data_IF_612515865004
#
_entry.id   IF_612515865004
#
_cell.length_a   1.000
_cell.length_b   1.000
_cell.length_c   1.000
_cell.angle_alpha   90.00
_cell.angle_beta   90.00
_cell.angle_gamma   90.00
#
_symmetry.space_group_name_H-M   'P 1'
#
loop_
_entity.id
_entity.type
_entity.pdbx_description
1 polymer ?
#
# COMPACT_ATOMS: atom_id res chain seq x y z
N UNK A 1 6.04 12.00 20.44
CA UNK A 1 5.62 12.05 19.53
C UNK A 1 4.99 11.02 19.67
N UNK A 2 3.65 10.78 19.58
CA UNK A 2 2.35 9.72 19.33
C UNK A 2 2.56 8.68 18.24
N UNK A 3 2.63 7.36 18.14
CA UNK A 3 3.17 6.73 17.07
C UNK A 3 1.58 5.53 16.82
N UNK A 4 0.93 5.34 15.69
CA UNK A 4 0.37 4.34 15.05
C UNK A 4 0.26 3.49 14.23
N UNK A 5 -0.79 2.22 14.18
CA UNK A 5 -0.40 1.92 12.95
C UNK A 5 -1.05 2.64 11.69
N UNK A 6 -0.86 2.10 10.64
CA UNK A 6 -1.05 2.60 9.27
C UNK A 6 -1.69 1.84 8.80
N UNK A 7 -3.55 1.05 9.27
CA UNK A 7 -4.43 0.75 9.34
C UNK A 7 -5.18 1.22 8.09
N UNK A 8 -5.45 2.07 7.95
CA UNK A 8 -6.01 2.75 6.62
C UNK A 8 -5.46 2.29 5.22
N UNK A 9 -4.51 2.38 5.24
CA UNK A 9 -3.25 1.83 4.21
C UNK A 9 -3.58 0.74 3.78
N UNK A 10 -3.51 -0.18 5.31
CA UNK A 10 -3.89 -1.65 5.27
C UNK A 10 -5.29 -1.98 4.53
N UNK A 11 -5.71 -1.54 4.85
CA UNK A 11 -7.56 -1.37 4.91
C UNK A 11 -7.87 -1.30 3.17
N UNK A 12 -6.87 -0.12 2.52
CA UNK A 12 -7.36 0.21 0.93
C UNK A 12 -6.36 -0.62 0.74
N UNK A 13 -5.39 -1.20 0.54
CA UNK A 13 -4.65 -2.60 -0.10
C UNK A 13 -5.43 -3.79 0.07
N UNK A 14 -6.00 -3.88 0.97
CA UNK A 14 -7.29 -5.04 1.46
C UNK A 14 -8.21 -5.04 0.55
N UNK A 15 -9.08 -3.86 0.07
CA UNK A 15 -9.91 -3.49 -0.62
C UNK A 15 -9.54 -3.46 -1.94
N UNK A 16 -8.37 -3.10 -2.55
CA UNK A 16 -7.60 -3.46 -3.78
C UNK A 16 -7.69 -4.95 -4.18
N UNK A 17 -7.32 -5.72 -3.23
CA UNK A 17 -7.20 -7.28 -3.67
C UNK A 17 -8.60 -7.88 -3.81
N UNK A 18 -9.49 -7.33 -2.87
CA UNK A 18 -11.06 -7.75 -2.69
C UNK A 18 -11.74 -7.28 -4.02
N UNK A 19 -11.72 -6.15 -4.80
CA UNK A 19 -12.25 -5.19 -5.77
C UNK A 19 -12.04 -5.95 -6.63
N UNK A 20 -13.50 -6.28 -7.88
CA UNK A 20 -13.38 -6.81 -9.05
C UNK A 20 -13.94 -5.75 -9.85
N UNK A 21 -14.38 -4.69 -9.75
CA UNK A 21 -15.16 -3.75 -10.39
C UNK A 21 -13.80 -2.57 -10.79
N UNK A 22 -13.36 -2.91 -12.26
CA UNK A 22 -12.19 -1.81 -12.71
C UNK A 22 -12.39 -0.25 -12.11
N UNK A 23 -13.15 0.05 -12.40
CA UNK A 23 -13.86 1.23 -12.28
C UNK A 23 -13.69 1.82 -10.22
N UNK A 24 -13.94 0.39 -9.94
CA UNK A 24 -13.62 0.51 -7.94
C UNK A 24 -12.07 0.47 -7.67
N UNK A 25 -11.24 -0.61 -8.45
CA UNK A 25 -9.99 -0.75 -8.18
C UNK A 25 -9.20 0.50 -9.06
N UNK A 26 -9.73 1.28 -9.47
CA UNK A 26 -8.74 2.46 -9.96
C UNK A 26 -9.27 3.31 -8.80
N UNK A 27 -10.21 3.79 -8.05
CA UNK A 27 -10.76 4.92 -7.10
C UNK A 27 -9.53 4.16 -5.74
N UNK A 28 -9.88 2.80 -5.56
CA UNK A 28 -9.27 2.43 -4.30
C UNK A 28 -7.76 2.20 -4.59
N UNK A 29 -6.91 2.57 -5.65
CA UNK A 29 -5.68 2.80 -6.24
C UNK A 29 -5.01 4.06 -5.61
N UNK A 30 -6.29 5.14 -6.47
CA UNK A 30 -5.69 6.56 -6.01
C UNK A 30 -5.84 6.76 -4.45
N UNK A 31 -6.94 6.11 -3.43
CA UNK A 31 -6.60 6.55 -2.26
C UNK A 31 -5.57 5.54 -1.52
N UNK A 32 -4.72 4.64 -2.29
CA UNK A 32 -3.85 4.14 -1.58
C UNK A 32 -2.78 5.02 -1.52
N UNK A 33 -2.34 5.51 -2.89
CA UNK A 33 -1.27 6.70 -3.14
C UNK A 33 -1.58 8.07 -2.34
N UNK A 34 -2.67 8.73 -1.79
CA UNK A 34 -3.07 9.49 -1.61
C UNK A 34 -2.67 8.97 0.07
N UNK A 35 -2.80 8.18 0.52
CA UNK A 35 -2.85 7.82 2.30
C UNK A 35 -1.29 7.36 1.92
N UNK A 36 -0.85 6.83 1.42
CA UNK A 36 0.53 6.92 1.59
C UNK A 36 1.04 8.06 1.35
N UNK A 37 0.93 9.02 0.35
CA UNK A 37 1.88 10.42 0.42
C UNK A 37 1.48 11.62 1.63
N UNK A 38 -0.50 10.92 2.49
CA UNK A 38 -0.19 11.46 3.70
C UNK A 38 0.59 11.57 5.12
N UNK A 39 0.67 10.00 5.15
CA UNK A 39 1.53 9.39 6.19
C UNK A 39 3.18 9.41 6.18
N UNK A 40 3.57 10.00 7.47
CA UNK A 40 4.73 10.20 7.56
C UNK A 40 5.55 8.57 8.27
N UNK A 41 6.04 7.61 7.84
CA UNK A 41 6.45 6.46 8.43
C UNK A 41 7.66 6.88 9.55
N UNK A 42 7.47 6.24 10.48
CA UNK A 42 8.69 6.22 11.65
C UNK A 42 9.58 5.53 11.11
N UNK A 43 11.09 6.45 10.39
CA UNK A 43 12.06 5.59 9.85
C UNK A 43 12.92 5.62 11.45
N UNK A 44 13.25 4.28 11.24
CA UNK A 44 14.28 4.15 11.98
C UNK A 44 15.54 3.52 11.39
N UNK A 45 16.75 4.07 11.88
CA UNK A 45 17.83 3.79 11.11
C UNK A 45 18.57 2.55 10.37
N UNK A 46 17.87 1.24 11.19
CA UNK A 46 18.07 -0.19 10.53
C UNK A 46 16.71 -0.68 9.45
N UNK A 47 15.69 -0.06 9.07
CA UNK A 47 14.65 -0.37 8.18
C UNK A 47 14.15 1.30 7.69
N UNK A 48 14.71 1.74 6.51
CA UNK A 48 13.97 2.52 5.51
C UNK A 48 12.52 2.51 5.14
N UNK A 49 11.92 2.28 5.80
CA UNK A 49 9.70 2.02 5.40
C UNK A 49 9.33 2.70 4.52
N UNK A 50 9.62 3.73 4.06
CA UNK A 50 9.77 4.92 3.04
C UNK A 50 9.84 4.30 1.79
N UNK A 51 11.32 4.11 1.65
CA UNK A 51 11.53 3.67 0.37
C UNK A 51 11.62 2.26 -0.13
N UNK A 52 11.38 1.43 0.83
CA UNK A 52 10.65 0.09 0.48
C UNK A 52 9.16 0.13 0.39
N UNK A 53 8.16 0.92 0.73
CA UNK A 53 6.97 1.17 0.46
C UNK A 53 6.64 1.44 -0.64
N UNK A 54 7.61 3.04 -1.22
CA UNK A 54 7.11 3.69 -2.17
C UNK A 54 7.91 2.42 -3.55
N UNK A 55 9.01 2.01 -2.94
CA UNK A 55 9.56 0.87 -4.51
C UNK A 55 8.48 0.04 -4.61
N UNK A 56 7.79 -0.80 -3.19
CA UNK A 56 6.79 -1.68 -3.82
C UNK A 56 5.68 -1.15 -4.52
N UNK A 57 5.20 0.13 -3.93
CA UNK A 57 3.65 0.37 -4.51
C UNK A 57 4.17 1.22 -5.82
N UNK A 58 5.37 1.73 -6.54
CA UNK A 58 6.01 1.99 -7.53
C UNK A 58 5.48 0.95 -8.72
N UNK A 59 6.51 -0.22 -8.07
CA UNK A 59 6.25 -1.81 -8.93
C UNK A 59 4.81 -2.04 -9.15
N UNK A 60 3.54 -2.00 -8.39
CA UNK A 60 2.36 -1.99 -8.74
C UNK A 60 2.07 -0.96 -9.84
N UNK A 61 2.39 -1.78 -10.66
CA UNK A 61 1.70 -0.52 -12.38
C UNK A 61 0.42 -0.91 -12.21
N UNK A 62 -0.38 0.19 -11.52
CA UNK A 62 -2.14 -0.10 -11.89
C UNK A 62 -2.57 -0.45 -13.30
N UNK A 63 -2.04 -0.25 -14.35
CA UNK A 63 -1.87 -0.49 -15.39
C UNK A 63 -2.15 -2.32 -15.63
N UNK A 64 -1.22 -2.64 -15.25
CA UNK A 64 -0.50 -4.37 -16.04
C UNK A 64 -2.01 -5.01 -14.21
N UNK A 65 -2.34 -4.26 -13.60
CA UNK A 65 -3.29 -4.83 -12.41
C UNK A 65 -4.95 -5.11 -13.31
N UNK A 66 -4.80 -3.33 -13.61
CA UNK A 66 -6.24 -3.15 -13.73
C UNK A 66 -6.51 -4.22 -15.27
N UNK A 67 -5.65 -4.74 -16.38
CA UNK A 67 -5.64 -5.07 -17.72
C UNK A 67 -5.22 -6.57 -17.08
N UNK A 68 -4.69 -6.95 -16.63
CA UNK A 68 -4.12 -7.96 -16.07
C UNK A 68 -5.37 -8.85 -15.31
N UNK A 69 -6.02 -8.41 -14.33
CA UNK A 69 -7.09 -9.00 -14.18
C UNK A 69 -7.09 -9.94 -12.76
N UNK A 70 -5.92 -9.54 -11.71
CA UNK A 70 -5.24 -9.78 -10.75
C UNK A 70 -4.40 -11.21 -11.22
N UNK A 71 -3.52 -10.75 -12.04
CA UNK A 71 -2.20 -11.76 -11.96
C UNK A 71 -1.49 -12.20 -10.55
N UNK A 72 -1.86 -13.34 -10.16
CA UNK A 72 -0.96 -14.02 -9.22
C UNK A 72 0.31 -13.49 -8.65
N UNK A 73 1.09 -12.66 -9.66
CA UNK A 73 2.11 -11.88 -9.02
C UNK A 73 1.72 -10.50 -8.42
N UNK A 74 0.52 -10.16 -8.72
CA UNK A 74 0.11 -8.57 -8.52
C UNK A 74 -0.59 -8.81 -6.69
N UNK A 75 -1.39 -9.80 -6.66
CA UNK A 75 -1.78 -9.87 -5.07
C UNK A 75 -0.75 -10.41 -4.56
N UNK A 76 0.55 -11.05 -4.55
CA UNK A 76 1.31 -11.11 -3.86
C UNK A 76 2.35 -10.27 -3.63
N UNK A 77 2.64 -9.46 -4.76
CA UNK A 77 3.00 -8.26 -4.26
C UNK A 77 2.47 -7.40 -3.52
N UNK A 78 1.30 -7.30 -3.44
CA UNK A 78 -0.06 -6.53 -2.43
C UNK A 78 0.39 -7.29 -1.05
N UNK A 79 0.20 -7.96 -1.18
CA UNK A 79 0.51 -8.75 0.40
C UNK A 79 1.70 -8.94 1.06
N UNK A 80 3.01 -8.70 -0.01
CA UNK A 80 3.74 -8.59 0.42
C UNK A 80 4.43 -6.85 1.38
N UNK A 81 3.95 -6.02 0.80
CA UNK A 81 3.37 -4.80 1.05
C UNK A 81 2.74 -4.87 2.83
N UNK A 82 1.92 -5.38 2.61
CA UNK A 82 1.16 -5.49 3.46
C UNK A 82 1.78 -5.62 4.96
N UNK A 83 2.71 -7.03 4.57
CA UNK A 83 3.39 -7.59 5.55
C UNK A 83 4.70 -6.04 6.12
N UNK A 84 5.08 -5.86 5.28
CA UNK A 84 6.14 -4.57 5.67
C UNK A 84 5.91 -3.88 6.08
N UNK A 85 3.97 -3.02 5.92
CA UNK A 85 3.44 -1.95 6.60
C UNK A 85 2.90 -2.35 7.80
N UNK A 86 2.65 -3.19 7.89
CA UNK A 86 1.87 -4.02 9.22
C UNK A 86 2.98 -3.67 10.46
N UNK A 87 4.19 -4.11 10.03
CA UNK A 87 5.26 -3.88 11.24
C UNK A 87 5.86 -2.66 11.52
N UNK A 88 5.35 -1.46 10.06
CA UNK A 88 5.79 -0.18 10.19
C UNK A 88 4.59 0.68 11.67
N UNK A 89 5.27 2.04 11.82
CA UNK A 89 4.92 2.85 12.93
C UNK A 89 4.92 3.89 11.80
N UNK A 90 3.66 4.71 11.83
CA UNK A 90 3.91 6.29 11.72
C UNK A 90 3.15 6.96 12.44
N UNK A 91 3.89 8.41 12.42
CA UNK A 91 3.70 9.71 13.07
C UNK A 91 2.16 9.70 13.05
N UNK A 92 1.78 9.93 14.17
CA UNK A 92 0.16 10.17 14.74
C UNK A 92 -0.27 11.15 14.35
N UNK A 93 -0.97 12.12 13.52
CA UNK A 93 -1.48 13.81 13.46
C UNK A 93 -2.68 14.11 15.00
#
# INVERSE_FOLDING_TARGET
MKTEKPTKLIQLLDDLISETEKINVGQIYIAVVEETNRIKFLETAANPFSETVYKNLIRLSIKDFIHSGRAIDSIEVIREVMEVISQAEIIAE
#
